data_IF_897589371713
#
_entry.id   IF_897589371713
#
_cell.length_a   1.000
_cell.length_b   1.000
_cell.length_c   1.000
_cell.angle_alpha   90.00
_cell.angle_beta   90.00
_cell.angle_gamma   90.00
#
_symmetry.space_group_name_H-M   'P 1'
#
loop_
_entity.id
_entity.type
_entity.pdbx_description
1 polymer ?
#
# COMPACT_ATOMS: atom_id res chain seq x y z
N UNK A 1 12.74 3.74 -5.83
CA UNK A 1 11.33 3.25 -6.41
C UNK A 1 10.77 3.19 -4.31
N UNK A 2 9.14 3.61 -4.65
CA UNK A 2 8.36 4.03 -3.38
C UNK A 2 8.34 2.53 -2.98
N UNK A 3 8.66 2.58 -1.78
CA UNK A 3 8.21 1.26 -0.68
C UNK A 3 8.10 1.62 0.78
N UNK A 4 7.23 0.39 1.69
CA UNK A 4 7.27 0.51 2.63
C UNK A 4 7.24 -0.65 3.48
N UNK A 5 8.21 -1.02 4.17
CA UNK A 5 8.37 -2.20 5.18
C UNK A 5 7.42 -2.49 6.59
N UNK A 6 6.41 -3.08 6.40
CA UNK A 6 6.08 -2.84 7.76
C UNK A 6 6.51 -4.10 8.88
N UNK A 7 7.03 -3.85 9.91
CA UNK A 7 7.58 -5.38 10.80
C UNK A 7 6.44 -5.59 11.59
N UNK A 8 6.28 -6.57 11.88
CA UNK A 8 5.68 -6.87 13.30
C UNK A 8 4.45 -8.57 12.77
N UNK A 9 4.00 -8.90 13.34
CA UNK A 9 2.89 -10.38 12.66
C UNK A 9 1.54 -9.76 12.06
N UNK A 10 1.99 -8.54 11.31
CA UNK A 10 1.21 -8.37 10.01
C UNK A 10 1.25 -9.60 9.05
N UNK A 11 0.40 -9.76 8.32
CA UNK A 11 0.28 -10.83 6.81
C UNK A 11 -0.77 -10.27 6.07
N UNK A 12 -0.01 -10.83 5.00
CA UNK A 12 -0.82 -10.50 3.43
C UNK A 12 -2.21 -11.18 3.79
N UNK A 13 -2.43 -12.00 4.12
CA UNK A 13 -4.08 -12.71 4.25
C UNK A 13 -4.96 -12.25 4.76
N UNK A 14 -4.14 -11.60 6.33
CA UNK A 14 -4.90 -11.08 7.37
C UNK A 14 -5.57 -9.22 6.16
N UNK A 15 -5.05 -8.50 5.46
CA UNK A 15 -5.45 -8.01 4.60
C UNK A 15 -6.24 -8.26 3.71
N UNK A 16 -6.19 -9.04 3.15
CA UNK A 16 -6.85 -9.38 2.26
C UNK A 16 -8.34 -9.87 2.65
N UNK A 17 -8.19 -10.75 3.68
CA UNK A 17 -9.37 -11.36 4.15
C UNK A 17 -10.07 -10.16 4.61
N UNK A 18 -9.73 -8.73 5.35
CA UNK A 18 -10.27 -7.45 5.90
C UNK A 18 -10.14 -6.29 4.88
N UNK A 19 -9.72 -6.61 3.76
CA UNK A 19 -9.79 -5.53 2.57
C UNK A 19 -11.11 -5.32 2.28
N UNK A 20 -11.79 -3.78 2.25
CA UNK A 20 -12.70 -3.40 1.86
C UNK A 20 -11.99 -2.01 0.58
N UNK A 21 -13.06 -1.56 -0.01
CA UNK A 21 -12.71 -0.89 -1.05
C UNK A 21 -12.48 0.58 0.04
N UNK A 22 -11.63 1.25 -0.48
CA UNK A 22 -11.73 2.54 0.12
C UNK A 22 -11.53 4.19 -0.92
N UNK A 23 -12.14 4.93 -0.58
CA UNK A 23 -11.50 6.17 -0.72
C UNK A 23 -10.72 7.55 -0.30
N UNK A 24 -9.55 7.97 -0.19
CA UNK A 24 -9.85 9.42 0.23
C UNK A 24 -9.41 10.40 -0.51
N UNK A 25 -9.29 12.01 0.01
CA UNK A 25 -9.36 12.98 -0.29
C UNK A 25 -7.97 13.92 0.15
N UNK A 26 -6.93 13.89 -0.36
CA UNK A 26 -5.50 14.39 0.17
C UNK A 26 -5.23 15.84 -0.53
N UNK A 27 -5.22 16.82 -0.12
CA UNK A 27 -4.76 17.75 -0.76
C UNK A 27 -5.09 18.14 -2.50
N UNK A 28 -6.46 17.92 -2.07
CA UNK A 28 -6.79 17.94 -4.01
C UNK A 28 -6.78 16.38 -5.14
N UNK A 29 -5.78 16.17 -4.14
CA UNK A 29 -5.70 14.59 -5.29
C UNK A 29 -6.78 13.80 -4.28
N UNK A 30 -7.57 12.56 -5.20
CA UNK A 30 -8.16 11.17 -4.82
C UNK A 30 -7.53 10.17 -4.85
N UNK A 31 -7.04 9.60 -3.66
CA UNK A 31 -6.55 8.54 -3.86
C UNK A 31 -7.77 7.47 -3.48
N UNK A 32 -7.60 6.33 -4.09
CA UNK A 32 -8.57 4.95 -4.23
C UNK A 32 -7.84 3.58 -4.54
N UNK A 33 -8.31 2.86 -3.58
CA UNK A 33 -8.02 1.74 -3.46
C UNK A 33 -9.33 0.43 -4.04
N UNK A 34 -9.65 -0.11 -4.89
CA UNK A 34 -10.59 -0.58 -5.26
C UNK A 34 -10.66 -1.95 -5.10
N UNK A 35 -10.23 -2.95 -5.31
CA UNK A 35 -9.85 -4.30 -4.47
C UNK A 35 -8.70 -4.91 -4.74
N UNK A 36 -8.61 -6.25 -4.43
CA UNK A 36 -6.97 -6.93 -3.99
C UNK A 36 -7.50 -8.12 -4.36
N UNK A 37 -6.37 -8.96 -4.74
CA UNK A 37 -6.40 -10.32 -5.24
C UNK A 37 -5.22 -10.94 -4.18
N UNK A 38 -5.23 -11.95 -3.69
CA UNK A 38 -4.19 -12.63 -3.16
C UNK A 38 -3.68 -14.24 -3.89
N UNK A 39 -2.62 -14.24 -4.40
CA UNK A 39 -2.06 -15.34 -5.02
C UNK A 39 -2.15 -17.06 -4.35
N UNK A 40 -2.06 -18.05 -4.94
CA UNK A 40 -2.45 -19.29 -4.99
C UNK A 40 -1.05 -19.48 -3.78
N UNK A 41 0.10 -18.71 -3.67
CA UNK A 41 0.71 -19.48 -2.40
C UNK A 41 0.47 -18.74 -1.07
N UNK A 42 -0.05 -17.29 -1.10
CA UNK A 42 -0.98 -16.50 -0.35
C UNK A 42 0.21 -15.93 0.41
N UNK A 43 0.97 -15.81 -0.70
CA UNK A 43 2.22 -15.08 0.02
C UNK A 43 2.28 -13.51 -0.72
N UNK A 44 1.58 -13.29 -1.88
CA UNK A 44 1.41 -12.24 -2.05
C UNK A 44 0.21 -11.55 -2.64
N UNK A 45 -0.11 -9.90 -2.54
CA UNK A 45 -1.25 -9.40 -2.75
C UNK A 45 -1.23 -8.32 -3.81
N UNK A 46 -2.06 -8.13 -4.55
CA UNK A 46 -1.81 -6.97 -5.63
C UNK A 46 -3.60 -6.44 -5.18
N UNK A 47 -2.95 -4.80 -4.70
CA UNK A 47 -4.05 -3.94 -4.62
C UNK A 47 -4.20 -3.09 -5.79
N UNK A 48 -5.23 -2.89 -6.73
CA UNK A 48 -5.94 -2.33 -7.56
C UNK A 48 -6.15 -0.78 -7.16
N UNK A 49 -5.00 0.00 -7.40
CA UNK A 49 -4.86 1.43 -6.90
C UNK A 49 -5.41 2.48 -8.04
N UNK A 50 -6.12 3.37 -8.18
CA UNK A 50 -6.43 4.47 -9.11
C UNK A 50 -5.75 5.87 -7.97
N UNK A 51 -5.06 6.79 -8.80
CA UNK A 51 -4.92 8.01 -8.23
C UNK A 51 -5.12 9.26 -9.13
N UNK A 52 -6.02 10.49 -8.56
CA UNK A 52 -6.55 11.33 -9.61
C UNK A 52 -5.74 12.48 -9.06
N UNK A 53 -5.38 13.45 -9.64
CA UNK A 53 -4.42 14.66 -9.06
C UNK A 53 -4.75 15.75 -10.79
N UNK A 54 -5.61 16.25 -10.57
CA UNK A 54 -6.19 17.67 -11.31
C UNK A 54 -6.87 17.23 -12.00
N UNK A 55 -6.35 16.85 -13.83
CA UNK A 55 -6.72 16.17 -15.13
C UNK A 55 -6.41 15.13 -15.08
N UNK A 56 -5.50 14.70 -14.37
CA UNK A 56 -4.67 13.40 -14.65
C UNK A 56 -5.08 12.16 -14.06
N UNK A 57 -5.10 10.99 -13.91
CA UNK A 57 -5.87 9.51 -13.86
C UNK A 57 -4.78 8.48 -13.69
N UNK A 58 -4.04 8.45 -12.94
CA UNK A 58 -3.48 6.58 -12.59
C UNK A 58 -4.42 5.56 -12.28
N UNK A 59 -4.19 4.52 -13.35
CA UNK A 59 -4.57 3.04 -12.46
C UNK A 59 -3.37 2.10 -12.51
N UNK A 60 -3.19 1.24 -11.26
CA UNK A 60 -1.54 0.48 -11.10
C UNK A 60 -1.97 -0.51 -10.12
N UNK A 61 -1.20 -1.09 -10.11
CA UNK A 61 -1.61 -1.82 -8.75
C UNK A 61 0.03 -1.61 -7.50
N UNK A 62 -0.67 -2.20 -6.20
CA UNK A 62 0.40 -2.24 -5.54
C UNK A 62 0.92 -3.44 -4.70
N UNK A 63 1.86 -4.32 -4.98
CA UNK A 63 2.07 -5.30 -4.36
C UNK A 63 2.54 -5.57 -3.06
N UNK A 64 1.87 -6.36 -2.19
CA UNK A 64 2.54 -6.58 -0.60
C UNK A 64 2.97 -7.90 -0.78
N UNK A 65 4.24 -8.15 -0.16
CA UNK A 65 5.03 -9.40 -0.55
C UNK A 65 5.49 -9.85 1.42
N UNK A 66 4.62 -11.18 1.37
CA UNK A 66 5.10 -12.02 2.88
C UNK A 66 6.32 -11.95 3.31
N UNK A 67 7.25 -11.45 4.31
CA UNK A 67 8.72 -11.58 4.48
C UNK A 67 8.08 -12.09 5.61
N UNK A 68 9.27 -12.44 6.02
CA UNK A 68 9.97 -13.59 7.65
C UNK A 68 9.39 -12.46 8.84
N UNK A 69 9.87 -11.34 8.50
CA UNK A 69 9.56 -9.97 9.61
C UNK A 69 8.52 -9.26 9.68
N UNK A 70 7.62 -9.77 8.27
CA UNK A 70 6.54 -8.74 8.37
C UNK A 70 6.14 -8.48 7.07
N UNK A 71 5.53 -7.73 6.08
CA UNK A 71 4.77 -7.30 4.84
C UNK A 71 5.43 -6.03 4.47
N UNK A 72 5.93 -5.69 2.82
CA UNK A 72 6.88 -5.07 2.57
C UNK A 72 5.81 -4.64 1.65
N UNK A 73 5.62 -3.46 1.12
CA UNK A 73 4.37 -2.70 -0.09
C UNK A 73 5.29 -1.86 -0.84
N UNK A 74 5.01 -1.92 -2.28
CA UNK A 74 5.97 -1.32 -3.43
C UNK A 74 5.47 -1.29 -3.88
N UNK A 75 5.95 -1.03 -5.43
CA UNK A 75 5.09 -0.81 -6.88
C UNK A 75 5.91 -2.52 -7.51
N UNK A 76 4.68 -3.39 -7.99
CA UNK A 76 5.28 -4.00 -8.83
C UNK A 76 5.80 -4.02 -10.13
N UNK A 77 6.66 -4.94 -10.69
CA UNK A 77 7.31 -4.50 -12.07
C UNK A 77 6.01 -4.60 -13.19
N UNK A 78 4.76 -5.32 -12.94
CA UNK A 78 3.49 -5.29 -14.07
C UNK A 78 2.77 -3.49 -14.21
N UNK A 79 3.22 -3.04 -13.25
CA UNK A 79 2.95 -1.77 -13.77
C UNK A 79 3.74 -0.78 -13.50
N UNK A 80 3.83 0.46 -14.14
CA UNK A 80 5.05 1.51 -13.68
C UNK A 80 4.10 3.13 -13.85
N UNK A 81 3.89 3.17 -12.50
CA UNK A 81 2.61 4.55 -12.70
C UNK A 81 3.53 5.85 -12.57
N UNK A 82 3.91 6.88 -13.15
CA UNK A 82 4.46 7.74 -12.40
C UNK A 82 4.40 7.99 -11.10
N UNK A 83 5.93 8.52 -10.35
CA UNK A 83 5.62 8.41 -8.92
C UNK A 83 5.33 9.68 -8.42
N UNK A 84 4.11 10.33 -8.30
CA UNK A 84 3.49 11.39 -8.31
C UNK A 84 3.61 11.28 -6.63
N UNK A 85 3.28 12.37 -6.05
CA UNK A 85 2.73 12.40 -4.30
C UNK A 85 1.22 11.56 -4.22
N UNK A 86 1.06 11.85 -5.04
CA UNK A 86 -0.39 10.83 -4.91
C UNK A 86 0.01 9.33 -4.79
N UNK A 87 0.87 8.90 -5.65
CA UNK A 87 1.37 7.39 -6.00
C UNK A 87 2.01 7.48 -4.50
N UNK A 88 2.48 7.90 -4.14
CA UNK A 88 3.68 8.03 -3.08
C UNK A 88 2.66 7.76 -1.63
N UNK A 89 1.54 8.85 -1.94
CA UNK A 89 0.74 8.72 -0.51
C UNK A 89 0.29 7.70 -0.56
N UNK A 90 -0.58 7.28 -1.70
CA UNK A 90 -1.48 5.44 -1.80
C UNK A 90 -0.53 4.70 -1.02
N UNK A 91 0.86 4.09 -1.51
CA UNK A 91 1.34 3.11 -1.10
C UNK A 91 1.77 3.28 0.36
N UNK A 92 2.11 4.62 0.81
CA UNK A 92 2.12 5.12 2.58
C UNK A 92 0.40 4.28 2.96
N UNK A 93 -0.45 4.74 2.68
CA UNK A 93 -1.62 4.51 3.21
C UNK A 93 -2.09 2.89 3.46
N UNK A 94 -1.00 2.31 2.82
CA UNK A 94 -1.38 0.96 2.63
C UNK A 94 -0.82 0.34 3.60
N UNK A 95 0.32 1.29 3.41
CA UNK A 95 2.29 0.91 4.23
C UNK A 95 0.97 0.62 6.39
N UNK A 96 0.04 2.12 5.85
CA UNK A 96 -0.49 2.30 7.04
C UNK A 96 -1.67 1.25 7.96
N UNK A 97 -2.24 0.29 6.75
CA UNK A 97 -3.11 -0.18 6.96
C UNK A 97 -2.80 -1.51 7.28
N UNK A 98 -1.49 -1.86 7.23
CA UNK A 98 -0.70 -3.41 7.76
C UNK A 98 -0.26 -2.88 8.99
N UNK A 99 0.35 -1.70 9.48
CA UNK A 99 0.48 -1.35 10.14
C UNK A 99 -0.73 -1.62 11.40
N UNK A 100 -1.80 -0.92 11.16
CA UNK A 100 -3.04 -1.26 12.19
C UNK A 100 -3.56 -2.30 12.43
N UNK A 101 -2.94 -3.59 12.02
CA UNK A 101 -3.05 -4.97 12.03
C UNK A 101 -2.98 -5.42 13.24
N UNK A 102 -1.93 -5.03 14.17
CA UNK A 102 -1.68 -5.55 15.22
C UNK A 102 -0.60 -4.17 15.98
N UNK A 103 -0.68 -3.88 17.49
CA UNK A 103 -0.12 -3.03 17.77
C UNK A 103 1.49 -3.17 17.70
N UNK A 104 1.40 -4.48 17.77
CA UNK A 104 3.31 -4.70 17.82
C UNK A 104 4.20 -4.68 15.94
N UNK A 105 2.71 -4.02 15.35
CA UNK A 105 3.58 -3.60 14.16
C UNK A 105 3.92 -2.12 14.22
N UNK A 106 5.11 -2.20 13.37
CA UNK A 106 5.72 -0.74 13.05
C UNK A 106 6.63 -0.95 11.31
N UNK A 107 6.66 0.42 11.55
CA UNK A 107 7.02 0.64 10.20
C UNK A 107 8.90 0.57 10.05
N UNK A 108 9.24 -0.10 9.40
CA UNK A 108 10.59 -0.62 9.20
C UNK A 108 11.59 0.25 8.11
N UNK A 109 12.29 -0.45 7.02
CA UNK A 109 12.84 0.07 5.99
C UNK A 109 11.39 0.53 4.93
N UNK A 110 11.95 2.14 4.82
CA UNK A 110 11.07 2.71 3.99
C UNK A 110 11.93 4.33 3.56
N UNK A 111 11.61 4.38 2.27
CA UNK A 111 11.78 5.96 1.64
C UNK A 111 10.25 6.86 1.34
N UNK A 112 9.31 6.50 2.02
CA UNK A 112 8.02 7.25 2.14
C UNK A 112 7.83 7.86 3.23
N UNK A 113 8.87 7.93 4.51
CA UNK A 113 8.51 8.85 5.89
C UNK A 113 7.74 10.10 5.67
N UNK A 114 7.86 10.64 4.97
CA UNK A 114 7.21 12.11 4.81
C UNK A 114 5.98 11.85 4.40
N UNK A 115 5.40 10.70 3.80
CA UNK A 115 3.95 10.36 4.05
C UNK A 115 3.51 9.46 5.13
N UNK A 116 3.76 9.50 5.58
CA UNK A 116 4.42 8.48 7.07
C UNK A 116 3.30 9.07 8.22
N UNK A 117 1.86 8.55 8.75
CA UNK A 117 1.48 9.32 9.78
C UNK A 117 2.84 9.29 10.96
N UNK A 118 2.25 9.48 12.49
CA UNK A 118 2.99 9.44 13.40
C UNK A 118 3.12 8.10 13.89
N UNK A 119 4.00 7.04 14.35
CA UNK A 119 3.68 6.19 14.23
C UNK A 119 3.97 5.68 16.20
#
# INVERSE_FOLDING_TARGET
MPHVMVDGPCTVEQFHTTFTAMQWTVEGAILKLRDCFLNTTREEVLVEAVVVEGKRMQSFFISLSQRRTGVIAKLPIVTDPEKTEGVKRLIACVGGLLKQQNPACRYGQTNLHPFLGES
#
